data_IF_202918113080
#
_entry.id   IF_202918113080
#
_cell.length_a   1.000
_cell.length_b   1.000
_cell.length_c   1.000
_cell.angle_alpha   90.00
_cell.angle_beta   90.00
_cell.angle_gamma   90.00
#
_symmetry.space_group_name_H-M   'P 1'
#
loop_
_entity.id
_entity.type
_entity.pdbx_description
1 polymer ?
#
# COMPACT_ATOMS: atom_id res chain seq x y z
N UNK A 1 -3.18 3.32 -47.22
CA UNK A 1 -2.80 2.12 -46.61
C UNK A 1 -4.19 1.28 -45.87
N UNK A 2 -4.26 0.40 -46.20
CA UNK A 2 -5.62 -0.33 -46.03
C UNK A 2 -5.54 -0.67 -43.95
N UNK A 3 -6.68 0.15 -43.36
CA UNK A 3 -7.17 0.08 -42.30
C UNK A 3 -7.08 -0.97 -41.95
N UNK A 4 -6.63 -1.29 -40.59
CA UNK A 4 -6.09 -2.77 -39.47
C UNK A 4 -7.57 -3.32 -39.56
N UNK A 5 -7.81 -4.79 -39.81
CA UNK A 5 -9.40 -5.38 -39.88
C UNK A 5 -9.09 -5.82 -38.55
N UNK A 6 -10.04 -5.74 -37.41
CA UNK A 6 -10.29 -6.69 -36.03
C UNK A 6 -10.74 -8.18 -36.77
N UNK A 7 -10.28 -9.29 -36.45
CA UNK A 7 -10.84 -10.35 -36.65
C UNK A 7 -10.62 -11.37 -35.79
N UNK A 8 -11.36 -12.96 -35.71
CA UNK A 8 -11.18 -13.88 -34.61
C UNK A 8 -10.44 -14.53 -35.22
N UNK A 9 -9.69 -15.48 -34.68
CA UNK A 9 -9.03 -16.94 -35.15
C UNK A 9 -10.36 -17.67 -34.80
N UNK A 10 -10.59 -18.58 -36.24
CA UNK A 10 -11.30 -19.30 -35.97
C UNK A 10 -11.15 -20.55 -36.11
N UNK A 11 -9.92 -20.95 -36.84
CA UNK A 11 -9.63 -22.51 -36.88
C UNK A 11 -8.07 -22.48 -37.34
N UNK A 12 -6.92 -23.22 -37.40
CA UNK A 12 -6.11 -23.47 -37.66
C UNK A 12 -5.89 -24.82 -38.67
N UNK A 13 -5.05 -24.75 -39.91
CA UNK A 13 -4.91 -25.39 -40.98
C UNK A 13 -3.33 -25.80 -40.94
N UNK A 14 -2.52 -27.47 -40.28
CA UNK A 14 -1.72 -27.71 -40.23
C UNK A 14 -1.31 -28.82 -41.00
N UNK A 15 -0.10 -29.29 -41.73
CA UNK A 15 -0.03 -30.85 -42.02
C UNK A 15 0.86 -30.34 -43.51
N UNK A 16 1.41 -31.39 -44.25
CA UNK A 16 2.02 -31.92 -45.46
C UNK A 16 0.80 -32.08 -46.41
N UNK A 17 1.31 -31.49 -47.44
CA UNK A 17 0.46 -30.42 -48.64
C UNK A 17 -0.84 -32.08 -49.07
N UNK A 18 -0.34 -33.56 -48.87
CA UNK A 18 -1.18 -34.56 -48.84
C UNK A 18 -1.98 -35.10 -47.72
N UNK A 19 -1.96 -34.52 -46.42
CA UNK A 19 -2.16 -34.43 -44.68
C UNK A 19 -2.44 -33.17 -44.26
N UNK A 20 -3.67 -32.45 -44.57
CA UNK A 20 -3.77 -31.30 -43.75
C UNK A 20 -4.84 -31.59 -42.77
N UNK A 21 -4.50 -31.00 -41.38
CA UNK A 21 -5.91 -31.58 -40.30
C UNK A 21 -5.87 -30.09 -40.53
N UNK A 22 -7.41 -29.82 -39.97
CA UNK A 22 -7.71 -28.69 -39.29
C UNK A 22 -8.43 -29.31 -37.62
N UNK A 23 -7.92 -27.76 -36.92
CA UNK A 23 -7.56 -27.60 -35.72
C UNK A 23 -9.10 -26.30 -35.26
N UNK A 24 -9.85 -26.83 -35.36
CA UNK A 24 -11.20 -25.92 -33.98
C UNK A 24 -11.05 -25.61 -33.19
N UNK A 25 -10.74 -26.59 -32.13
CA UNK A 25 -10.42 -26.12 -30.59
C UNK A 25 -9.63 -25.36 -30.53
N UNK A 26 -9.84 -24.21 -30.16
CA UNK A 26 -8.86 -22.84 -29.31
C UNK A 26 -7.58 -23.54 -28.44
N UNK A 27 -8.27 -24.28 -27.57
CA UNK A 27 -6.89 -25.13 -27.06
C UNK A 27 -5.84 -25.63 -27.06
N UNK A 28 -5.66 -25.85 -28.83
CA UNK A 28 -5.41 -26.60 -29.72
C UNK A 28 -4.03 -25.58 -30.48
N UNK A 29 -4.37 -24.62 -30.55
CA UNK A 29 -4.21 -23.22 -31.63
C UNK A 29 -3.02 -22.90 -31.01
N UNK A 30 -2.28 -22.75 -29.43
CA UNK A 30 -1.24 -22.45 -29.12
C UNK A 30 -0.29 -23.36 -29.67
N UNK A 31 -0.66 -25.17 -29.10
CA UNK A 31 0.22 -25.98 -29.18
C UNK A 31 0.60 -25.86 -31.09
N UNK A 32 -0.27 -25.69 -31.80
CA UNK A 32 0.38 -26.00 -33.59
C UNK A 32 0.98 -24.46 -33.71
N UNK A 33 0.74 -23.28 -33.19
CA UNK A 33 1.26 -22.09 -33.62
C UNK A 33 3.01 -22.05 -33.32
N UNK A 34 3.10 -22.30 -31.97
CA UNK A 34 4.05 -22.88 -31.19
C UNK A 34 5.74 -23.93 -32.16
N UNK A 35 4.86 -24.92 -32.55
CA UNK A 35 5.49 -25.89 -32.74
C UNK A 35 6.46 -25.45 -33.75
N UNK A 36 7.73 -26.18 -34.26
CA UNK A 36 8.34 -25.69 -35.37
C UNK A 36 8.20 -26.46 -36.59
N UNK A 37 7.88 -25.61 -38.00
CA UNK A 37 7.48 -26.10 -39.11
C UNK A 37 7.91 -26.90 -39.90
N UNK A 38 8.48 -28.18 -39.79
CA UNK A 38 9.37 -29.12 -40.80
C UNK A 38 9.37 -28.33 -41.82
N UNK A 39 10.13 -28.66 -43.13
CA UNK A 39 10.04 -28.11 -44.74
C UNK A 39 8.63 -29.40 -45.01
N UNK A 40 8.04 -28.94 -46.24
CA UNK A 40 7.06 -29.09 -46.97
C UNK A 40 5.81 -29.26 -45.82
N UNK A 41 5.64 -28.59 -44.45
CA UNK A 41 4.48 -27.87 -44.02
C UNK A 41 3.64 -26.99 -44.29
N UNK A 42 2.31 -27.03 -44.93
CA UNK A 42 1.71 -25.80 -45.12
C UNK A 42 1.19 -25.70 -43.82
N UNK A 43 0.93 -24.38 -43.38
CA UNK A 43 -0.14 -23.37 -42.11
C UNK A 43 -0.85 -22.70 -42.85
N UNK A 44 -2.29 -22.62 -42.19
CA UNK A 44 -3.30 -21.56 -42.78
C UNK A 44 -3.56 -21.29 -41.69
N UNK A 45 -4.40 -20.08 -41.43
CA UNK A 45 -5.06 -19.16 -40.47
C UNK A 45 -6.37 -19.15 -41.22
N UNK A 46 -7.72 -19.14 -40.35
CA UNK A 46 -8.96 -19.13 -40.77
C UNK A 46 -9.59 -18.14 -39.48
N UNK A 47 -9.71 -16.60 -40.31
CA UNK A 47 -10.45 -15.81 -39.72
C UNK A 47 -11.94 -15.68 -40.17
N UNK A 48 -12.85 -15.38 -39.28
CA UNK A 48 -14.03 -14.91 -39.14
C UNK A 48 -14.52 -13.97 -40.43
N UNK A 49 -13.40 -12.95 -40.21
CA UNK A 49 -13.47 -12.03 -41.26
C UNK A 49 -11.83 -11.78 -41.89
N UNK A 50 -11.66 -11.21 -43.04
CA UNK A 50 -10.63 -11.20 -44.02
C UNK A 50 -10.63 -9.95 -44.86
N UNK A 51 -9.33 -8.92 -44.51
CA UNK A 51 -8.86 -7.85 -45.69
C UNK A 51 -7.56 -8.47 -46.56
N UNK A 52 -7.37 -9.76 -46.40
CA UNK A 52 -6.38 -10.12 -47.26
C UNK A 52 -7.27 -10.69 -48.82
N UNK A 53 -6.83 -10.25 -49.92
CA UNK A 53 -7.12 -10.66 -51.02
C UNK A 53 -6.64 -12.37 -51.45
N UNK A 54 -7.97 -12.88 -51.35
CA UNK A 54 -7.46 -14.15 -52.38
C UNK A 54 -7.48 -14.54 -53.46
N UNK A 55 -6.21 -14.62 -54.40
CA UNK A 55 -6.11 -14.58 -55.90
C UNK A 55 -7.18 -15.17 -56.39
N UNK A 56 -7.94 -14.46 -57.27
CA UNK A 56 -8.76 -14.41 -58.48
C UNK A 56 -8.68 -13.45 -59.53
N UNK A 57 -9.15 -13.76 -60.59
CA UNK A 57 -9.41 -13.18 -61.90
C UNK A 57 -7.92 -12.84 -62.30
N UNK A 58 -6.41 -13.14 -62.08
CA UNK A 58 -5.28 -12.90 -62.68
C UNK A 58 -4.50 -11.99 -61.58
N UNK A 59 -5.15 -11.49 -60.87
CA UNK A 59 -4.71 -11.05 -59.47
C UNK A 59 -4.15 -11.92 -58.65
N UNK A 60 -2.62 -11.14 -58.22
CA UNK A 60 -1.78 -12.38 -56.92
C UNK A 60 -2.63 -11.75 -55.57
N UNK A 61 -1.79 -12.56 -54.78
CA UNK A 61 -1.91 -12.58 -53.28
C UNK A 61 -1.69 -11.75 -52.84
N UNK A 62 -2.79 -11.22 -51.71
CA UNK A 62 -1.82 -9.67 -50.72
C UNK A 62 -0.83 -10.38 -49.82
N UNK A 63 -0.22 -9.40 -49.61
CA UNK A 63 0.64 -9.69 -47.93
C UNK A 63 0.92 -9.01 -47.06
N UNK A 64 1.20 -9.50 -46.03
CA UNK A 64 0.82 -8.62 -44.85
C UNK A 64 1.28 -9.31 -43.61
N UNK A 65 1.15 -8.45 -42.20
CA UNK A 65 1.44 -9.05 -41.23
C UNK A 65 -0.17 -9.15 -40.07
N UNK A 66 -0.03 -10.22 -39.59
CA UNK A 66 -1.25 -10.63 -38.46
C UNK A 66 -0.60 -10.14 -37.62
N UNK A 67 -1.08 -8.93 -36.59
CA UNK A 67 -0.73 -8.78 -34.95
C UNK A 67 -1.69 -9.40 -34.24
N UNK A 68 -1.23 -10.35 -33.22
CA UNK A 68 -2.83 -10.50 -31.86
C UNK A 68 -2.46 -9.36 -31.08
N UNK A 69 -3.50 -9.40 -30.52
CA UNK A 69 -4.26 -7.76 -29.89
C UNK A 69 -3.81 -8.46 -28.52
N UNK A 70 -3.04 -9.64 -28.47
CA UNK A 70 -2.69 -10.49 -27.13
C UNK A 70 -1.66 -9.70 -26.48
N UNK A 71 -1.79 -8.70 -25.59
CA UNK A 71 -0.81 -8.08 -24.67
C UNK A 71 -0.11 -9.17 -23.86
N UNK A 72 0.98 -9.68 -24.26
CA UNK A 72 1.64 -10.51 -24.06
C UNK A 72 1.92 -10.62 -22.36
N UNK A 73 2.43 -9.02 -22.37
CA UNK A 73 2.77 -8.62 -21.16
C UNK A 73 1.42 -8.79 -20.21
N UNK A 74 0.30 -8.73 -20.10
CA UNK A 74 -0.79 -8.62 -19.62
C UNK A 74 -0.98 -10.41 -19.62
N UNK A 75 -0.76 -11.37 -20.52
CA UNK A 75 -1.00 -12.63 -20.41
C UNK A 75 -0.17 -13.45 -19.20
N UNK A 76 1.45 -12.63 -19.29
CA UNK A 76 2.28 -13.12 -18.32
C UNK A 76 2.27 -12.68 -17.09
N UNK A 77 1.66 -11.20 -17.15
CA UNK A 77 1.37 -10.57 -15.81
C UNK A 77 -0.01 -11.65 -14.79
N UNK A 78 -0.87 -11.83 -15.26
CA UNK A 78 -1.61 -12.92 -15.24
C UNK A 78 -0.84 -14.51 -14.80
N UNK A 79 -0.28 -14.92 -15.38
CA UNK A 79 0.36 -16.39 -15.37
C UNK A 79 1.02 -15.77 -13.92
N UNK A 80 1.78 -15.70 -13.27
CA UNK A 80 2.76 -14.24 -12.41
C UNK A 80 1.76 -14.17 -11.68
N UNK A 81 0.76 -13.15 -11.61
CA UNK A 81 -0.05 -13.16 -10.35
C UNK A 81 -1.22 -14.77 -10.03
N UNK A 82 -1.33 -15.54 -10.72
CA UNK A 82 -2.04 -16.64 -10.79
C UNK A 82 -1.17 -17.76 -10.02
N UNK A 83 0.31 -18.04 -10.58
CA UNK A 83 1.48 -18.75 -9.93
C UNK A 83 1.36 -17.98 -8.41
N UNK A 84 1.35 -16.95 -8.09
CA UNK A 84 1.46 -16.33 -6.71
C UNK A 84 0.48 -16.87 -5.71
N UNK A 85 -0.75 -17.26 -6.25
CA UNK A 85 -1.64 -17.30 -5.73
C UNK A 85 -1.70 -18.70 -5.40
N UNK A 86 -1.00 -19.85 -5.91
CA UNK A 86 -0.89 -21.03 -5.92
C UNK A 86 0.04 -21.21 -4.86
N UNK A 87 1.29 -20.64 -4.57
CA UNK A 87 2.15 -19.90 -3.92
C UNK A 87 1.64 -19.82 -2.36
N UNK A 88 0.80 -18.38 -2.38
CA UNK A 88 0.04 -17.93 -0.98
C UNK A 88 -0.44 -19.40 -0.32
N UNK A 89 -1.36 -20.12 -1.42
CA UNK A 89 -2.40 -21.21 -0.76
C UNK A 89 -1.44 -21.85 -0.20
N UNK A 90 -0.31 -22.94 -0.72
CA UNK A 90 0.43 -23.36 -0.13
C UNK A 90 1.19 -22.89 1.34
N UNK A 91 1.48 -21.49 1.00
CA UNK A 91 2.49 -21.12 2.31
C UNK A 91 1.41 -20.86 3.41
N UNK A 92 0.24 -20.66 3.45
CA UNK A 92 -0.59 -20.46 4.08
C UNK A 92 -1.10 -21.63 4.67
N UNK A 93 -1.66 -23.09 4.19
CA UNK A 93 -1.87 -24.07 4.95
C UNK A 93 -0.36 -24.23 5.51
N UNK A 94 0.93 -24.34 5.13
CA UNK A 94 2.15 -24.74 6.01
C UNK A 94 2.54 -23.98 7.22
N UNK A 95 2.47 -22.82 7.37
CA UNK A 95 2.46 -21.85 8.37
C UNK A 95 1.17 -22.32 9.45
N UNK A 96 -0.07 -22.39 9.05
CA UNK A 96 -1.30 -22.37 9.72
C UNK A 96 -1.10 -23.80 10.71
N UNK A 97 -0.59 -24.97 9.85
CA UNK A 97 0.00 -26.37 10.33
C UNK A 97 0.75 -26.09 11.26
N UNK A 98 1.79 -25.11 11.25
CA UNK A 98 2.87 -25.14 12.10
C UNK A 98 2.53 -24.33 12.88
N UNK A 99 1.78 -23.25 13.42
CA UNK A 99 1.41 -22.60 14.02
C UNK A 99 0.78 -22.48 15.28
N UNK A 100 -0.37 -24.19 15.22
CA UNK A 100 -0.79 -24.28 16.46
C UNK A 100 -1.92 -23.31 16.85
N UNK A 101 -2.63 -22.87 16.00
CA UNK A 101 -3.66 -21.49 15.92
C UNK A 101 -4.76 -22.55 16.73
N UNK A 102 -4.99 -23.69 17.63
CA UNK A 102 -5.94 -24.31 18.41
C UNK A 102 -5.43 -24.59 19.58
N UNK A 103 -5.05 -23.68 20.93
CA UNK A 103 -4.99 -23.80 21.79
C UNK A 103 -6.76 -23.28 22.53
N UNK A 104 -7.34 -24.14 22.16
CA UNK A 104 -8.85 -24.39 22.81
C UNK A 104 -8.74 -25.45 23.69
N UNK A 105 -8.86 -25.73 24.63
CA UNK A 105 -9.33 -27.11 25.46
C UNK A 105 -8.65 -28.50 25.09
N UNK A 106 -8.17 -28.98 25.21
CA UNK A 106 -8.24 -30.86 25.10
C UNK A 106 -9.35 -30.97 26.33
N UNK A 107 -10.17 -31.98 25.28
CA UNK A 107 -11.57 -32.29 25.37
C UNK A 107 -12.42 -32.97 24.26
N UNK A 108 -11.87 -32.95 23.29
CA UNK A 108 -12.92 -34.53 22.22
C UNK A 108 -11.70 -34.75 21.32
N UNK A 109 -11.85 -35.91 21.60
CA UNK A 109 -11.29 -36.77 20.71
C UNK A 109 -11.95 -36.78 19.47
N UNK A 110 -12.68 -36.00 18.59
CA UNK A 110 -13.43 -36.47 17.15
C UNK A 110 -12.81 -35.48 16.04
N UNK A 111 -12.69 -36.02 15.09
CA UNK A 111 -11.48 -35.77 13.93
C UNK A 111 -11.85 -34.29 13.73
N UNK A 112 -11.77 -33.43 13.46
CA UNK A 112 -12.13 -32.09 13.59
C UNK A 112 -10.70 -31.94 12.84
N UNK A 113 -10.62 -31.96 11.85
CA UNK A 113 -9.22 -31.69 10.51
C UNK A 113 -9.43 -29.59 10.79
N UNK A 114 -8.45 -29.28 11.52
CA UNK A 114 -7.92 -27.80 11.61
C UNK A 114 -9.23 -26.92 10.50
N UNK A 115 -9.99 -25.75 11.42
CA UNK A 115 -11.17 -25.65 10.88
C UNK A 115 -10.54 -24.28 10.26
N UNK A 116 -9.37 -24.18 9.34
CA UNK A 116 -8.98 -23.73 8.18
C UNK A 116 -10.10 -23.77 6.76
N UNK A 117 -10.90 -23.08 6.04
CA UNK A 117 -11.71 -23.24 5.23
C UNK A 117 -10.36 -22.05 4.23
N UNK A 118 -9.96 -22.84 3.56
CA UNK A 118 -9.52 -21.92 2.00
C UNK A 118 -10.85 -21.71 1.47
N UNK A 119 -11.33 -20.59 0.66
CA UNK A 119 -12.57 -20.43 -0.24
C UNK A 119 -11.60 -20.07 -1.41
N UNK A 120 -10.57 -20.43 -2.36
CA UNK A 120 -9.96 -19.86 -3.50
C UNK A 120 -9.75 -18.32 -3.44
N UNK A 121 -10.03 -17.65 -4.11
CA UNK A 121 -10.02 -16.25 -4.61
C UNK A 121 -9.82 -16.10 -5.79
N UNK A 122 -9.37 -14.48 -6.38
CA UNK A 122 -9.38 -13.93 -7.35
C UNK A 122 -7.76 -13.35 -7.61
N UNK A 123 -7.73 -13.95 -9.25
CA UNK A 123 -6.97 -13.42 -9.90
C UNK A 123 -6.70 -12.61 -10.75
N UNK A 124 -6.22 -11.90 -10.72
CA UNK A 124 -6.30 -10.27 -11.90
C UNK A 124 -4.73 -10.17 -12.18
N UNK A 125 -4.52 -8.98 -13.32
CA UNK A 125 -3.05 -9.09 -14.08
C UNK A 125 -1.94 -8.20 -12.85
N UNK A 126 -2.41 -7.54 -12.25
CA UNK A 126 -1.55 -6.91 -11.65
C UNK A 126 -1.74 -7.44 -9.68
N UNK A 127 -2.77 -8.01 -9.30
CA UNK A 127 -3.27 -8.84 -8.08
C UNK A 127 -3.82 -9.79 -8.01
N UNK A 128 -3.34 -10.94 -7.20
CA UNK A 128 -4.14 -11.83 -6.94
C UNK A 128 -4.67 -11.89 -5.45
N UNK A 129 -5.97 -13.09 -5.18
CA UNK A 129 -6.26 -12.81 -3.46
C UNK A 129 -6.70 -14.05 -3.23
N UNK A 130 -6.34 -13.94 -2.01
CA UNK A 130 -6.65 -15.68 -1.17
C UNK A 130 -7.64 -15.15 -0.15
N UNK A 131 -8.63 -16.25 0.13
CA UNK A 131 -9.84 -16.13 0.82
C UNK A 131 -9.58 -17.35 1.96
N UNK A 132 -9.52 -17.31 3.26
CA UNK A 132 -9.41 -18.11 4.54
C UNK A 132 -10.08 -18.06 5.41
N UNK A 133 -11.11 -18.63 5.97
CA UNK A 133 -11.61 -18.44 7.40
C UNK A 133 -10.65 -18.47 8.44
N UNK A 134 -10.59 -17.50 9.05
CA UNK A 134 -9.75 -17.17 10.23
C UNK A 134 -10.59 -16.58 11.65
N UNK A 135 -10.05 -17.48 12.78
CA UNK A 135 -10.47 -17.37 13.78
C UNK A 135 -9.40 -16.14 14.90
N UNK A 136 -9.13 -15.25 14.18
CA UNK A 136 -8.19 -13.94 14.57
C UNK A 136 -8.42 -12.74 14.77
N UNK A 137 -7.88 -11.80 15.34
CA UNK A 137 -8.09 -10.57 15.25
C UNK A 137 -6.77 -10.20 13.89
N UNK A 138 -7.17 -8.90 12.92
CA UNK A 138 -6.33 -8.51 12.43
C UNK A 138 -4.60 -8.50 13.05
N UNK A 139 -4.59 -7.90 13.75
CA UNK A 139 -3.28 -7.40 14.93
C UNK A 139 -2.18 -9.04 14.88
N UNK A 140 -2.82 -9.60 15.12
CA UNK A 140 -2.21 -11.41 15.43
C UNK A 140 -2.10 -12.01 14.52
N UNK A 141 -2.41 -10.93 12.84
CA UNK A 141 -2.55 -12.12 11.90
C UNK A 141 -0.75 -11.48 11.56
N UNK A 142 0.03 -10.61 11.91
CA UNK A 142 0.70 -9.94 11.33
C UNK A 142 2.64 -11.18 11.30
N UNK A 143 2.33 -11.84 12.27
CA UNK A 143 3.38 -13.06 12.47
C UNK A 143 2.91 -14.01 11.29
N UNK A 144 1.88 -14.44 10.82
CA UNK A 144 1.25 -15.12 9.79
C UNK A 144 1.59 -14.87 8.77
N UNK A 145 1.65 -13.48 8.62
CA UNK A 145 1.70 -12.60 7.01
C UNK A 145 3.11 -12.76 7.16
N UNK A 146 3.72 -12.31 8.29
CA UNK A 146 5.17 -12.38 7.81
C UNK A 146 6.17 -13.59 7.27
N UNK A 147 5.44 -15.03 8.16
CA UNK A 147 6.13 -16.28 7.57
C UNK A 147 5.86 -16.69 6.82
N UNK A 148 4.35 -16.54 6.11
CA UNK A 148 3.72 -16.91 4.95
C UNK A 148 4.58 -15.88 3.59
N UNK A 149 4.98 -14.50 3.92
CA UNK A 149 5.63 -14.22 2.82
C UNK A 149 7.07 -14.52 3.06
N UNK A 150 7.76 -14.81 3.79
CA UNK A 150 9.20 -15.18 3.98
C UNK A 150 9.30 -17.29 3.29
N UNK A 151 8.18 -17.50 3.25
CA UNK A 151 8.33 -18.40 2.58
C UNK A 151 8.22 -18.59 1.68
N UNK A 152 6.93 -18.09 0.94
CA UNK A 152 6.87 -17.71 -0.70
C UNK A 152 8.43 -17.44 -0.89
N UNK A 153 8.92 -16.07 -0.19
CA UNK A 153 10.29 -15.65 -1.09
C UNK A 153 11.13 -17.27 -0.73
N UNK A 154 11.25 -17.57 -0.05
CA UNK A 154 12.23 -19.11 -0.36
C UNK A 154 12.17 -19.71 -1.22
N UNK A 155 10.89 -20.25 -1.10
CA UNK A 155 10.29 -21.10 -2.74
C UNK A 155 10.79 -20.05 -3.85
N UNK A 156 11.15 -19.19 -3.98
CA UNK A 156 11.28 -18.13 -5.32
C UNK A 156 12.83 -17.98 -5.53
N UNK A 157 13.68 -17.72 -4.24
CA UNK A 157 14.94 -18.27 -4.03
C UNK A 157 15.35 -19.44 -4.80
N UNK A 158 14.54 -20.88 -4.29
CA UNK A 158 15.41 -21.92 -4.36
C UNK A 158 14.43 -22.05 -6.21
N UNK A 159 13.87 -21.02 -7.04
CA UNK A 159 14.25 -21.39 -8.47
C UNK A 159 13.35 -22.61 -8.43
N UNK A 160 12.25 -23.07 -7.99
CA UNK A 160 11.62 -24.34 -8.29
C UNK A 160 10.71 -24.61 -9.24
N UNK A 161 10.93 -25.61 -10.83
CA UNK A 161 10.08 -26.15 -11.36
C UNK A 161 8.59 -25.87 -11.53
N UNK A 162 7.81 -25.63 -12.32
CA UNK A 162 6.59 -25.67 -12.51
C UNK A 162 5.98 -26.80 -13.44
N UNK A 163 5.12 -27.64 -12.97
CA UNK A 163 4.70 -28.65 -13.92
C UNK A 163 3.13 -28.27 -14.31
N UNK A 164 2.42 -28.95 -15.20
CA UNK A 164 1.57 -28.56 -15.57
C UNK A 164 1.18 -30.53 -15.95
N UNK A 165 0.56 -31.20 -15.14
CA UNK A 165 0.31 -32.74 -15.77
C UNK A 165 -1.03 -32.77 -15.98
N UNK A 166 -1.42 -33.58 -17.04
CA UNK A 166 -2.77 -34.19 -16.76
C UNK A 166 -2.93 -35.84 -15.99
N UNK A 167 -3.93 -35.93 -15.28
CA UNK A 167 -4.42 -37.61 -15.01
C UNK A 167 -5.58 -37.36 -14.72
N UNK A 168 -5.63 -38.42 -14.28
CA UNK A 168 -7.58 -39.14 -14.32
C UNK A 168 -7.60 -38.93 -12.98
N UNK A 169 -8.87 -38.10 -12.90
CA UNK A 169 -9.32 -37.64 -11.44
C UNK A 169 -9.71 -39.02 -10.37
N UNK A 170 -9.69 -39.97 -10.98
CA UNK A 170 -9.53 -41.54 -9.67
C UNK A 170 -8.43 -41.30 -9.36
N UNK A 171 -7.17 -41.51 -10.00
CA UNK A 171 -5.83 -41.07 -9.30
C UNK A 171 -5.35 -40.41 -8.65
N UNK A 172 -6.09 -38.76 -8.92
CA UNK A 172 -5.49 -37.45 -8.08
C UNK A 172 -6.49 -37.64 -6.88
N UNK A 173 -7.37 -38.24 -6.45
CA UNK A 173 -8.21 -37.99 -5.66
C UNK A 173 -7.87 -39.06 -4.50
N UNK A 174 -7.05 -40.11 -4.37
CA UNK A 174 -6.34 -40.53 -4.10
C UNK A 174 -4.86 -40.10 -3.11
N UNK A 175 -4.50 -38.98 -3.88
CA UNK A 175 -3.43 -38.36 -3.11
C UNK A 175 -3.88 -37.23 -2.60
N UNK A 176 -3.90 -37.16 -1.34
CA UNK A 176 -4.16 -36.62 -0.01
C UNK A 176 -3.63 -35.10 -0.23
N UNK A 177 -2.36 -34.95 -0.45
CA UNK A 177 -1.53 -33.73 -0.70
C UNK A 177 -1.70 -32.92 -2.06
N UNK A 178 -2.60 -33.51 -3.28
CA UNK A 178 -3.06 -32.78 -4.05
C UNK A 178 -4.16 -32.28 -3.98
N UNK A 179 -4.35 -30.36 -3.50
CA UNK A 179 -5.38 -29.45 -3.31
C UNK A 179 -6.46 -29.43 -4.48
N UNK A 180 -7.66 -29.25 -3.34
CA UNK A 180 -9.07 -29.44 -4.28
C UNK A 180 -9.62 -28.80 -3.73
N UNK A 181 -10.54 -27.71 -4.63
CA UNK A 181 -12.01 -26.96 -3.49
C UNK A 181 -13.10 -27.39 -4.06
N UNK A 182 -13.95 -28.18 -2.18
CA UNK A 182 -14.66 -28.73 -2.64
C UNK A 182 -15.72 -28.38 -3.01
N UNK A 183 -15.86 -26.88 -3.40
CA UNK A 183 -17.44 -26.36 -4.04
C UNK A 183 -16.78 -26.12 -5.71
N UNK A 184 -15.81 -27.03 -6.31
CA UNK A 184 -15.56 -26.93 -7.66
C UNK A 184 -15.55 -28.24 -8.17
N UNK A 185 -16.14 -28.46 -9.02
CA UNK A 185 -16.55 -29.85 -10.16
C UNK A 185 -15.49 -29.99 -10.99
N UNK A 186 -14.71 -30.95 -11.33
CA UNK A 186 -13.51 -31.53 -11.58
C UNK A 186 -14.06 -32.47 -12.88
N UNK A 187 -14.00 -32.29 -14.38
CA UNK A 187 -13.67 -33.56 -15.51
C UNK A 187 -13.05 -34.71 -14.62
N UNK A 188 -13.21 -35.78 -15.44
CA UNK A 188 -12.78 -36.81 -15.24
C UNK A 188 -11.49 -36.85 -15.32
N UNK A 189 -11.10 -36.23 -16.51
CA UNK A 189 -9.34 -35.82 -17.04
C UNK A 189 -8.86 -34.52 -16.05
N UNK A 190 -8.24 -34.23 -15.28
CA UNK A 190 -7.95 -33.07 -14.08
C UNK A 190 -6.45 -32.84 -15.32
N UNK A 191 -6.12 -30.95 -14.68
CA UNK A 191 -5.17 -30.37 -14.80
C UNK A 191 -4.57 -30.47 -13.35
N UNK A 192 -3.44 -30.79 -12.80
CA UNK A 192 -2.37 -30.62 -11.84
C UNK A 192 -1.54 -29.94 -11.83
N UNK A 193 -1.35 -28.88 -11.09
CA UNK A 193 -0.07 -28.05 -11.56
C UNK A 193 0.59 -28.35 -9.86
N UNK A 194 2.02 -28.41 -10.24
CA UNK A 194 2.84 -28.60 -9.19
C UNK A 194 3.83 -28.05 -9.53
N UNK A 195 4.77 -27.51 -8.12
CA UNK A 195 5.84 -26.53 -8.03
C UNK A 195 6.85 -27.13 -6.99
N UNK A 196 7.83 -27.48 -7.31
CA UNK A 196 9.37 -28.33 -7.05
C UNK A 196 9.38 -29.72 -7.52
N UNK A 197 8.61 -30.09 -7.85
CA UNK A 197 8.39 -31.72 -8.36
C UNK A 197 7.19 -32.01 -9.22
N UNK A 198 7.18 -33.02 -10.12
CA UNK A 198 5.91 -33.78 -10.51
C UNK A 198 5.49 -34.56 -9.84
N UNK A 199 4.15 -35.50 -9.78
CA UNK A 199 3.37 -35.53 -8.83
C UNK A 199 4.11 -36.93 -8.07
N UNK A 200 4.82 -37.77 -9.03
CA UNK A 200 5.61 -38.95 -8.24
C UNK A 200 6.51 -38.32 -7.63
N UNK A 201 7.50 -37.61 -7.97
CA UNK A 201 8.62 -36.51 -7.15
C UNK A 201 7.94 -35.76 -5.55
N UNK A 202 6.98 -35.27 -5.95
CA UNK A 202 6.12 -34.72 -4.95
C UNK A 202 5.67 -35.85 -3.78
N UNK A 203 5.07 -36.97 -4.17
CA UNK A 203 4.48 -37.94 -3.52
C UNK A 203 5.98 -38.51 -2.56
N UNK A 204 6.61 -39.13 -2.80
CA UNK A 204 8.19 -39.66 -2.83
C UNK A 204 8.85 -38.75 -1.62
N UNK A 205 8.68 -37.20 -1.96
CA UNK A 205 9.65 -36.65 -1.17
C UNK A 205 8.17 -35.22 -0.38
N UNK A 206 7.20 -35.97 0.24
CA UNK A 206 6.25 -35.25 0.47
C UNK A 206 6.91 -35.00 2.44
N UNK A 207 7.76 -35.97 2.88
CA UNK A 207 8.33 -35.80 4.01
C UNK A 207 9.76 -35.34 4.37
N UNK A 208 10.35 -34.77 3.66
CA UNK A 208 11.58 -34.42 3.51
C UNK A 208 11.68 -32.97 3.46
N UNK A 209 12.69 -32.34 5.35
CA UNK A 209 12.14 -31.34 4.73
C UNK A 209 14.15 -30.60 4.26
N UNK A 210 13.59 -29.37 3.48
CA UNK A 210 12.53 -28.32 3.31
C UNK A 210 11.96 -28.55 2.02
N UNK A 211 10.77 -29.52 2.05
CA UNK A 211 10.26 -30.00 0.51
C UNK A 211 9.02 -28.47 0.41
N UNK A 212 9.86 -28.01 -0.69
CA UNK A 212 8.76 -26.56 -1.06
C UNK A 212 8.26 -26.69 -2.32
N UNK A 213 7.07 -28.34 -1.78
CA UNK A 213 6.62 -28.74 -2.59
C UNK A 213 5.43 -28.77 -2.73
N UNK A 214 4.20 -28.29 -3.68
CA UNK A 214 2.76 -27.92 -3.75
C UNK A 214 2.09 -28.48 -5.18
N UNK A 215 0.91 -29.21 -5.01
CA UNK A 215 0.09 -29.83 -6.05
C UNK A 215 -1.17 -29.01 -5.74
N UNK A 216 -1.73 -28.93 -7.20
CA UNK A 216 -3.06 -28.22 -6.83
C UNK A 216 -3.86 -28.49 -9.02
N UNK A 217 -5.13 -28.78 -8.32
CA UNK A 217 -5.81 -28.69 -8.94
C UNK A 217 -6.47 -27.68 -9.67
N UNK A 218 -5.63 -27.38 -11.28
CA UNK A 218 -5.97 -25.89 -11.95
C UNK A 218 -5.93 -25.74 -13.21
N UNK A 219 -6.89 -25.61 -14.10
CA UNK A 219 -6.87 -25.20 -15.84
C UNK A 219 -6.50 -24.23 -15.94
N UNK A 220 -5.68 -23.38 -14.86
CA UNK A 220 -5.17 -21.91 -15.27
C UNK A 220 -3.66 -22.18 -15.98
N UNK A 221 -3.39 -20.96 -16.16
CA UNK A 221 -1.96 -20.62 -16.64
C UNK A 221 -0.88 -20.12 -15.55
N UNK A 222 0.06 -20.61 -16.00
CA UNK A 222 1.12 -20.28 -14.98
C UNK A 222 2.25 -20.17 -15.35
N UNK A 223 3.28 -19.50 -14.74
CA UNK A 223 4.85 -19.71 -14.97
C UNK A 223 5.38 -20.87 -15.33
N UNK A 224 6.94 -21.45 -15.27
CA UNK A 224 7.62 -22.38 -15.97
C UNK A 224 8.34 -22.57 -14.59
N UNK A 225 8.81 -21.32 -14.05
CA UNK A 225 9.55 -21.33 -13.09
C UNK A 225 9.83 -20.36 -11.68
N UNK A 226 9.65 -20.73 -10.58
CA UNK A 226 9.25 -19.82 -8.95
C UNK A 226 10.07 -18.06 -9.50
N UNK A 227 11.37 -18.49 -9.98
CA UNK A 227 12.12 -17.39 -10.07
C UNK A 227 11.86 -15.97 -10.64
N UNK A 228 10.51 -16.42 -12.07
CA UNK A 228 9.93 -15.47 -12.83
C UNK A 228 8.76 -14.56 -12.14
N UNK A 229 8.33 -15.01 -10.77
CA UNK A 229 7.61 -14.61 -9.98
C UNK A 229 8.59 -13.29 -9.58
N UNK A 230 9.81 -12.88 -9.69
CA UNK A 230 10.17 -11.70 -9.29
C UNK A 230 10.46 -11.80 -7.68
N UNK A 231 9.10 -11.38 -6.71
CA UNK A 231 8.68 -11.24 -5.79
C UNK A 231 6.68 -11.75 -5.83
N UNK A 232 6.36 -11.75 -4.19
CA UNK A 232 5.63 -11.93 -3.64
C UNK A 232 5.06 -10.91 -2.54
N UNK A 233 3.97 -10.22 -2.43
CA UNK A 233 3.98 -9.06 -1.48
C UNK A 233 2.44 -8.95 -0.78
N UNK A 234 1.80 -9.59 0.15
CA UNK A 234 0.29 -9.13 0.71
C UNK A 234 0.40 -7.92 1.02
N UNK A 235 -0.62 -6.80 0.13
CA UNK A 235 -0.46 -5.31 0.61
C UNK A 235 -2.15 -4.80 1.33
N UNK A 236 -2.89 -5.91 0.97
CA UNK A 236 -3.86 -5.99 1.68
C UNK A 236 -4.63 -7.01 2.52
N UNK A 237 -5.32 -6.49 4.08
CA UNK A 237 -6.38 -7.41 4.10
C UNK A 237 -7.33 -7.53 4.49
N UNK A 238 -8.86 -7.64 4.19
CA UNK A 238 -10.15 -7.25 3.79
C UNK A 238 -11.24 -8.10 4.18
N UNK A 239 -12.51 -7.81 5.14
CA UNK A 239 -13.21 -8.86 5.77
C UNK A 239 -14.57 -9.00 5.15
N UNK A 240 -15.42 -9.91 4.84
CA UNK A 240 -16.23 -9.25 3.33
C UNK A 240 -17.44 -8.89 3.93
N UNK A 241 -17.43 -7.99 4.92
CA UNK A 241 -18.17 -7.40 5.33
C UNK A 241 -17.90 -5.79 6.08
N UNK A 242 -18.02 -5.16 4.91
CA UNK A 242 -17.35 -3.66 4.79
C UNK A 242 -16.99 -2.71 6.27
N UNK A 243 -16.08 -2.23 5.97
CA UNK A 243 -15.42 -0.90 7.49
C UNK A 243 -14.56 -1.85 8.43
N UNK A 244 -12.86 -1.88 8.11
CA UNK A 244 -12.18 -1.91 8.89
C UNK A 244 -11.88 -1.31 10.02
N UNK A 245 -12.88 -1.11 11.17
CA UNK A 245 -12.36 -1.38 12.61
C UNK A 245 -13.52 -1.76 13.19
N UNK A 246 -13.04 -2.86 14.47
CA UNK A 246 -14.04 -3.12 15.41
C UNK A 246 -15.05 -4.61 15.16
N UNK A 247 -15.59 -5.20 14.19
CA UNK A 247 -16.62 -5.94 13.37
C UNK A 247 -16.58 -7.21 13.51
N UNK A 248 -14.91 -7.62 13.15
CA UNK A 248 -14.84 -9.05 12.45
C UNK A 248 -14.71 -10.12 13.50
N UNK A 249 -14.55 -9.39 15.18
CA UNK A 249 -14.41 -10.20 16.33
C UNK A 249 -16.21 -10.72 16.70
N UNK A 250 -17.30 -9.95 15.77
CA UNK A 250 -18.38 -10.50 16.01
C UNK A 250 -19.28 -11.74 15.32
N UNK A 251 -18.33 -12.21 14.34
CA UNK A 251 -19.03 -12.87 13.36
C UNK A 251 -18.72 -14.03 13.97
N UNK A 252 -19.61 -15.08 14.21
CA UNK A 252 -18.87 -16.65 14.09
C UNK A 252 -18.01 -17.41 13.35
N UNK A 253 -17.61 -16.77 12.19
CA UNK A 253 -16.13 -17.42 11.22
C UNK A 253 -15.70 -16.16 10.43
N UNK A 254 -15.39 -15.17 10.56
CA UNK A 254 -14.78 -14.17 9.76
C UNK A 254 -14.22 -14.50 8.39
N UNK A 255 -14.42 -14.83 7.13
CA UNK A 255 -14.23 -14.87 5.97
C UNK A 255 -13.00 -13.40 5.48
N UNK A 256 -11.25 -13.66 5.82
CA UNK A 256 -10.30 -12.83 5.84
C UNK A 256 -10.35 -13.22 3.49
N UNK A 257 -9.90 -11.80 3.36
CA UNK A 257 -9.48 -11.75 1.85
C UNK A 257 -8.13 -11.08 2.10
N UNK A 258 -7.02 -12.01 1.59
CA UNK A 258 -5.52 -11.58 1.90
C UNK A 258 -5.76 -10.89 -0.11
N UNK A 259 -4.54 -9.69 -0.22
CA UNK A 259 -5.16 -8.99 -1.34
C UNK A 259 -3.36 -9.03 -1.46
N UNK A 260 -2.09 -9.40 -2.77
CA UNK A 260 -1.13 -9.38 -2.73
C UNK A 260 -1.27 -9.17 -4.43
N UNK A 261 0.29 -8.64 -4.65
CA UNK A 261 0.76 -8.26 -5.93
C UNK A 261 1.99 -9.30 -6.41
N UNK A 262 2.21 -9.62 -6.75
CA UNK A 262 3.84 -10.08 -7.67
C UNK A 262 4.17 -9.06 -8.61
N UNK A 263 5.77 -9.93 -8.50
CA UNK A 263 6.80 -9.36 -9.87
C UNK A 263 7.27 -7.91 -9.32
N UNK A 264 7.82 -7.23 -10.25
CA UNK A 264 8.66 -6.26 -10.12
C UNK A 264 7.92 -4.82 -9.25
N UNK A 265 6.65 -4.71 -9.59
CA UNK A 265 5.72 -4.35 -8.59
C UNK A 265 5.65 -4.27 -7.51
N UNK A 266 5.79 -6.24 -6.93
CA UNK A 266 6.22 -6.74 -5.65
C UNK A 266 7.26 -6.32 -4.90
N UNK A 267 8.48 -6.25 -5.93
CA UNK A 267 9.75 -6.14 -5.21
C UNK A 267 10.24 -4.41 -4.93
N UNK A 268 9.06 -3.34 -5.91
CA UNK A 268 9.36 -1.82 -5.93
C UNK A 268 8.53 -2.06 -4.47
N UNK A 269 6.92 -2.17 -4.52
CA UNK A 269 6.54 -1.97 -3.04
C UNK A 269 7.19 -2.28 -1.57
N UNK A 270 7.82 -3.73 -1.99
CA UNK A 270 8.82 -4.01 -0.29
C UNK A 270 9.88 -3.50 -0.11
N UNK A 271 10.63 -2.63 -1.17
CA UNK A 271 11.88 -1.56 -1.20
C UNK A 271 11.06 -0.28 -0.76
N UNK A 272 10.34 -0.09 -1.50
CA UNK A 272 9.80 1.49 -0.86
C UNK A 272 8.80 1.44 0.43
N UNK A 273 8.75 0.46 1.34
CA UNK A 273 8.18 -0.17 2.65
C UNK A 273 9.31 0.13 3.14
N UNK A 274 10.13 -0.87 2.92
CA UNK A 274 11.29 -0.87 4.03
C UNK A 274 12.14 0.21 4.14
N UNK A 275 11.98 1.19 2.94
CA UNK A 275 13.02 2.63 3.42
C UNK A 275 12.16 3.73 3.67
N UNK A 276 10.91 3.61 3.40
CA UNK A 276 10.27 4.60 3.99
C UNK A 276 9.68 4.34 6.11
N UNK A 277 10.22 2.72 6.28
CA UNK A 277 9.99 2.40 7.24
C UNK A 277 11.44 2.75 8.37
N UNK A 278 12.47 2.22 7.76
CA UNK A 278 13.24 2.81 8.39
C UNK A 278 13.34 3.92 8.44
N UNK A 279 13.49 5.11 7.44
CA UNK A 279 13.40 6.58 7.48
C UNK A 279 13.17 7.00 8.92
N UNK A 280 11.80 6.55 8.82
CA UNK A 280 11.09 6.56 10.17
C UNK A 280 11.38 6.75 10.91
N UNK A 281 11.26 5.28 11.53
CA UNK A 281 12.24 4.50 12.41
C UNK A 281 13.50 5.76 12.82
N UNK A 282 14.30 5.46 12.53
CA UNK A 282 15.44 6.30 12.38
C UNK A 282 15.68 7.42 12.86
N UNK A 283 14.66 8.43 12.92
CA UNK A 283 14.00 9.64 12.68
C UNK A 283 13.52 9.68 14.57
N UNK A 284 12.40 9.20 14.10
CA UNK A 284 11.93 8.76 15.88
C UNK A 284 12.58 8.60 16.68
N UNK A 285 13.63 7.43 16.78
CA UNK A 285 14.95 7.38 18.31
C UNK A 285 15.42 8.13 18.43
N UNK A 286 16.01 9.24 17.06
CA UNK A 286 16.55 10.57 17.27
C UNK A 286 15.74 11.39 18.19
N UNK A 287 14.21 11.64 17.59
CA UNK A 287 13.91 12.43 18.34
C UNK A 287 13.07 12.17 20.07
N UNK A 288 13.40 10.57 20.23
CA UNK A 288 12.91 10.43 21.23
C UNK A 288 14.32 10.63 22.51
N UNK A 289 15.73 10.30 21.74
CA UNK A 289 16.44 10.40 22.70
C UNK A 289 16.53 12.28 23.48
N UNK A 290 16.67 13.17 21.97
CA UNK A 290 16.94 14.18 21.79
C UNK A 290 15.54 15.07 22.93
N UNK A 291 14.60 14.28 22.53
CA UNK A 291 13.54 14.94 23.46
C UNK A 291 13.57 14.79 25.08
N UNK A 292 14.48 13.68 25.72
CA UNK A 292 14.26 13.81 27.23
C UNK A 292 15.96 14.33 27.19
N UNK A 293 16.68 14.69 26.19
CA UNK A 293 17.53 15.59 26.99
C UNK A 293 17.74 16.93 26.55
N UNK A 294 16.11 17.11 26.17
CA UNK A 294 15.56 18.63 26.16
C UNK A 294 15.20 18.84 27.48
N UNK A 295 14.55 18.13 28.13
CA UNK A 295 14.37 18.36 29.56
C UNK A 295 14.66 19.67 30.17
N UNK A 296 13.79 20.49 30.61
CA UNK A 296 14.40 21.90 31.16
C UNK A 296 14.55 23.13 30.40
N UNK A 297 14.52 22.71 28.81
CA UNK A 297 15.14 23.78 28.11
C UNK A 297 13.78 23.88 26.77
N UNK A 298 13.61 24.84 26.96
CA UNK A 298 12.34 25.26 25.72
C UNK A 298 12.79 25.34 24.48
N UNK A 299 13.38 25.89 23.91
CA UNK A 299 13.74 26.12 22.73
C UNK A 299 14.03 24.67 21.96
N UNK A 300 14.87 23.80 22.58
CA UNK A 300 14.88 22.76 22.39
C UNK A 300 13.65 21.63 22.55
N UNK A 301 12.69 21.82 23.33
CA UNK A 301 11.36 20.58 23.57
C UNK A 301 10.47 21.36 22.31
N UNK A 302 10.56 23.02 22.27
CA UNK A 302 10.39 23.00 20.50
C UNK A 302 10.14 22.48 19.52
N UNK A 303 11.69 22.61 19.05
CA UNK A 303 12.30 21.99 18.00
C UNK A 303 11.97 20.33 17.47
N UNK A 304 12.21 19.83 19.12
CA UNK A 304 11.61 18.51 18.88
C UNK A 304 10.22 18.54 18.41
N UNK A 305 9.34 19.37 19.35
CA UNK A 305 7.62 19.05 18.99
C UNK A 305 7.53 19.30 17.33
N UNK A 306 8.33 20.38 16.54
CA UNK A 306 8.14 20.82 15.46
C UNK A 306 8.35 19.48 14.32
N UNK A 307 10.01 18.93 14.82
CA UNK A 307 10.09 17.62 14.14
C UNK A 307 9.23 16.85 14.13
N UNK A 308 8.99 16.13 15.44
CA UNK A 308 7.82 15.36 15.56
C UNK A 308 6.63 15.51 14.57
N UNK A 309 6.06 16.64 14.59
CA UNK A 309 4.89 17.18 13.42
C UNK A 309 5.04 16.99 12.69
N UNK A 310 6.36 17.34 11.78
CA UNK A 310 6.98 16.94 10.64
C UNK A 310 6.77 15.70 10.53
N UNK A 311 7.40 14.70 11.03
CA UNK A 311 7.07 13.45 10.70
C UNK A 311 6.02 12.47 10.81
N UNK A 312 5.65 13.02 11.57
CA UNK A 312 4.11 12.67 11.77
C UNK A 312 3.04 12.88 10.52
N UNK A 313 3.31 13.93 9.95
CA UNK A 313 2.39 14.13 8.55
C UNK A 313 3.24 13.56 7.46
N UNK A 314 4.23 13.56 7.05
CA UNK A 314 4.78 12.22 6.60
C UNK A 314 4.62 11.58 6.58
N UNK A 315 4.23 10.46 8.20
CA UNK A 315 3.67 9.00 8.18
C UNK A 315 2.17 9.37 7.29
N UNK A 316 1.42 10.41 7.48
CA UNK A 316 -0.03 10.44 7.21
C UNK A 316 -0.05 10.15 6.09
N UNK A 317 0.70 10.99 5.41
CA UNK A 317 0.80 11.00 3.67
C UNK A 317 1.09 9.63 3.19
N UNK A 318 2.09 8.48 3.37
CA UNK A 318 2.82 7.77 3.24
C UNK A 318 1.28 6.84 3.58
N UNK A 319 0.72 6.53 4.63
CA UNK A 319 -0.46 6.08 5.05
C UNK A 319 -1.57 6.02 4.67
N UNK A 320 -1.82 7.33 3.78
CA UNK A 320 -2.82 8.05 3.28
C UNK A 320 -3.36 7.55 1.79
N UNK A 321 -1.92 6.92 1.16
CA UNK A 321 -1.81 6.43 0.15
C UNK A 321 -1.84 6.66 -1.99
N UNK A 322 -0.92 7.76 -1.40
CA UNK A 322 0.09 8.69 -2.32
C UNK A 322 0.39 7.07 -3.53
N UNK A 323 1.07 6.06 -2.86
CA UNK A 323 1.20 4.88 -3.46
C UNK A 323 0.27 3.30 -3.26
N UNK A 324 -0.34 3.04 -4.06
CA UNK A 324 -1.59 2.09 -3.69
C UNK A 324 -1.49 0.45 -3.40
N UNK A 325 -0.06 0.63 -3.22
CA UNK A 325 0.70 -0.75 -2.73
C UNK A 325 1.55 -1.05 -1.52
N UNK A 326 1.29 0.38 -0.59
CA UNK A 326 2.31 -0.48 0.66
C UNK A 326 2.06 -1.51 1.16
N UNK A 327 2.91 -2.54 1.41
CA UNK A 327 2.89 -3.41 1.81
C UNK A 327 2.13 -3.74 3.23
N UNK A 328 1.39 -4.75 3.42
CA UNK A 328 0.38 -4.45 4.74
C UNK A 328 1.27 -4.79 6.28
N UNK A 329 2.60 -5.57 6.18
CA UNK A 329 3.52 -5.11 7.50
C UNK A 329 3.78 -3.51 7.93
N UNK A 330 4.59 -3.02 6.41
CA UNK A 330 5.33 -1.74 6.76
C UNK A 330 3.82 -0.67 7.10
N UNK A 331 2.96 -1.02 6.33
CA UNK A 331 1.61 -0.09 7.38
C UNK A 331 1.35 -0.41 8.23
N UNK A 332 1.20 -1.41 9.27
CA UNK A 332 1.25 -1.67 10.32
C UNK A 332 2.27 -1.22 11.13
N UNK A 333 3.15 -1.29 10.92
CA UNK A 333 4.42 -0.73 11.76
C UNK A 333 4.61 0.69 11.56
N UNK A 334 4.26 1.22 10.30
CA UNK A 334 4.20 2.40 10.07
C UNK A 334 3.09 3.28 11.19
N UNK A 335 1.86 2.37 11.09
CA UNK A 335 1.10 2.91 11.94
C UNK A 335 1.05 2.82 13.20
N UNK A 336 1.42 2.00 13.96
CA UNK A 336 2.40 1.94 15.36
C UNK A 336 3.23 2.87 15.67
N UNK A 337 4.07 3.30 14.68
CA UNK A 337 4.95 4.14 14.89
C UNK A 337 4.19 5.55 14.64
N UNK A 338 3.24 5.98 13.82
CA UNK A 338 2.22 6.97 14.04
C UNK A 338 1.52 7.23 15.58
N UNK A 339 0.86 6.20 16.26
CA UNK A 339 0.56 6.17 17.60
C UNK A 339 1.77 6.75 18.66
N UNK A 340 2.91 5.93 18.54
CA UNK A 340 4.17 6.23 19.34
C UNK A 340 4.83 7.80 19.31
N UNK A 341 4.78 8.13 17.98
CA UNK A 341 4.84 9.51 17.56
C UNK A 341 3.47 10.65 18.47
N UNK A 342 2.57 10.17 18.30
CA UNK A 342 1.30 11.13 19.15
C UNK A 342 1.67 10.74 20.62
N UNK A 343 2.21 9.84 21.20
CA UNK A 343 2.19 9.47 22.29
C UNK A 343 3.76 10.72 22.68
N UNK A 344 4.46 10.67 21.70
CA UNK A 344 5.85 11.57 21.97
C UNK A 344 5.52 12.86 21.99
N UNK A 345 4.90 13.62 21.57
CA UNK A 345 4.42 14.64 20.84
C UNK A 345 3.59 15.23 21.85
N UNK A 346 2.54 13.96 23.04
CA UNK A 346 2.07 14.50 24.47
C UNK A 346 3.14 14.31 25.67
N UNK A 347 4.21 14.16 25.49
CA UNK A 347 5.41 13.56 26.66
C UNK A 347 5.83 14.99 26.47
N UNK A 348 6.37 15.40 24.93
CA UNK A 348 7.06 16.86 24.73
C UNK A 348 6.41 17.98 25.17
N UNK A 349 5.23 18.12 24.68
CA UNK A 349 3.72 18.73 25.05
C UNK A 349 3.78 19.18 27.24
N UNK A 350 3.70 17.81 27.37
CA UNK A 350 3.81 17.70 29.45
C UNK A 350 5.20 18.47 29.31
N UNK A 351 6.34 18.07 29.28
CA UNK A 351 7.34 18.64 29.64
C UNK A 351 7.78 20.38 29.34
N UNK A 352 7.26 20.53 28.29
CA UNK A 352 6.94 22.16 27.95
C UNK A 352 6.38 22.78 28.90
N UNK A 353 4.91 22.31 29.48
CA UNK A 353 4.40 23.12 30.51
C UNK A 353 4.84 23.24 31.65
N UNK A 354 5.81 22.27 32.22
CA UNK A 354 6.53 22.25 33.25
C UNK A 354 7.98 23.19 32.92
N UNK A 355 8.66 23.12 31.83
CA UNK A 355 9.51 24.66 31.73
C UNK A 355 8.63 26.52 32.26
N UNK A 356 7.42 26.11 31.70
CA UNK A 356 7.09 27.37 31.44
C UNK A 356 6.11 27.93 32.21
N UNK A 357 5.37 27.08 33.67
CA UNK A 357 3.92 26.79 34.34
C UNK A 357 2.61 27.78 33.35
N UNK A 358 2.91 26.56 32.22
CA UNK A 358 1.62 26.94 30.93
C UNK A 358 0.39 26.65 31.47
N UNK A 359 -0.63 27.17 31.68
CA UNK A 359 -2.04 26.36 32.28
C UNK A 359 -2.44 25.42 31.47
N UNK A 360 -3.35 24.41 31.81
CA UNK A 360 -3.08 22.88 31.31
C UNK A 360 -4.35 23.32 30.10
N UNK A 361 -5.01 24.27 30.25
CA UNK A 361 -6.12 24.87 28.64
C UNK A 361 -5.37 25.32 27.34
N UNK A 362 -3.86 25.57 27.54
CA UNK A 362 -3.41 26.16 26.85
C UNK A 362 -2.37 25.40 26.31
N UNK A 363 -2.16 25.01 24.91
CA UNK A 363 -1.05 24.29 23.84
C UNK A 363 0.26 25.16 23.79
N UNK A 364 0.99 24.06 24.89
CA UNK A 364 2.42 25.07 25.19
C UNK A 364 3.37 25.22 23.95
N UNK A 365 3.05 24.44 22.87
CA UNK A 365 3.97 24.76 21.40
C UNK A 365 3.41 25.93 21.09
N UNK A 366 2.08 26.02 20.78
CA UNK A 366 1.48 27.82 20.58
C UNK A 366 2.34 28.48 21.30
N UNK A 367 2.90 28.61 22.48
CA UNK A 367 2.98 29.32 23.38
C UNK A 367 4.92 29.62 23.13
N UNK A 368 5.60 28.55 23.18
CA UNK A 368 6.82 28.64 22.06
C UNK A 368 7.18 29.19 20.91
N UNK A 369 5.76 28.92 20.37
CA UNK A 369 6.72 29.02 18.80
C UNK A 369 6.09 31.14 18.66
N UNK A 370 5.30 31.46 19.50
CA UNK A 370 5.23 32.62 19.65
C UNK A 370 6.21 33.72 20.17
N UNK A 371 6.48 32.92 21.46
CA UNK A 371 7.86 33.49 22.43
C UNK A 371 9.09 34.02 21.15
N UNK A 372 9.05 32.75 20.43
CA UNK A 372 10.37 32.76 19.40
C UNK A 372 10.39 33.74 17.92
N UNK A 373 8.86 34.26 18.03
CA UNK A 373 8.54 35.18 16.67
C UNK A 373 8.81 36.55 17.43
N UNK A 374 8.35 36.60 18.55
CA UNK A 374 8.83 37.57 18.91
C UNK A 374 10.27 38.35 19.66
N UNK A 375 11.35 37.13 20.05
CA UNK A 375 12.49 37.44 20.33
C UNK A 375 12.91 37.73 19.14
N UNK A 376 12.96 36.88 17.92
CA UNK A 376 13.23 37.07 16.60
C UNK A 376 13.26 38.81 16.05
N UNK A 377 11.75 39.12 16.17
CA UNK A 377 11.12 40.42 15.95
C UNK A 377 12.27 41.79 16.48
N UNK A 378 12.24 41.45 18.05
CA UNK A 378 13.74 42.36 18.16
C UNK A 378 14.84 42.67 18.01
N UNK A 379 15.34 41.76 16.75
CA UNK A 379 16.51 42.31 16.45
C UNK A 379 16.48 42.65 14.81
N UNK A 380 14.90 42.98 14.38
CA UNK A 380 15.08 43.14 13.12
C UNK A 380 15.22 44.72 13.28
N UNK A 381 14.98 45.55 12.01
CA UNK A 381 14.94 47.12 11.48
C UNK A 381 13.45 47.10 11.78
N UNK A 382 13.52 48.31 12.95
CA UNK A 382 12.53 48.73 13.05
C UNK A 382 11.53 49.03 11.86
N UNK A 383 10.05 48.40 11.86
CA UNK A 383 9.04 48.68 10.94
C UNK A 383 8.64 48.00 10.28
N UNK A 384 9.56 46.75 9.85
CA UNK A 384 8.63 45.69 9.02
C UNK A 384 7.45 44.82 9.66
N UNK A 385 6.58 44.71 9.26
CA UNK A 385 5.24 43.63 9.20
C UNK A 385 6.14 42.01 9.36
N UNK A 386 5.65 41.09 10.39
CA UNK A 386 6.64 39.92 11.09
C UNK A 386 5.57 39.42 10.57
N UNK A 387 5.96 37.91 9.79
CA UNK A 387 5.54 37.02 9.45
C UNK A 387 5.89 35.75 9.29
N UNK A 388 5.82 34.88 10.26
CA UNK A 388 6.29 33.66 10.52
C UNK A 388 4.82 32.51 10.67
N UNK A 389 4.97 31.08 10.11
CA UNK A 389 4.74 29.98 10.64
C UNK A 389 4.42 29.79 12.05
N UNK A 390 2.59 29.32 11.75
CA UNK A 390 2.68 29.52 13.47
C UNK A 390 1.45 27.97 13.01
N UNK A 391 1.64 27.22 14.13
CA UNK A 391 0.77 25.79 14.05
C UNK A 391 -0.83 25.81 14.94
N UNK A 392 -1.57 26.13 14.62
CA UNK A 392 -2.77 26.43 14.97
C UNK A 392 -3.63 25.53 14.85
N UNK A 393 -3.44 23.86 15.73
CA UNK A 393 -4.14 22.55 15.82
C UNK A 393 -5.52 22.90 16.23
N UNK A 394 -6.60 22.52 15.11
CA UNK A 394 -7.73 22.70 15.82
C UNK A 394 -8.72 24.29 15.60
N UNK A 395 -8.68 25.34 14.65
CA UNK A 395 -8.87 26.62 14.70
C UNK A 395 -10.02 26.42 14.56
N UNK A 396 -10.74 25.68 13.60
CA UNK A 396 -12.12 25.51 13.64
C UNK A 396 -13.33 24.96 15.14
N UNK A 397 -12.54 24.70 15.97
CA UNK A 397 -13.20 24.14 17.41
C UNK A 397 -12.82 25.22 18.14
N UNK A 398 -11.76 25.79 17.98
CA UNK A 398 -11.12 26.46 19.35
C UNK A 398 -10.97 28.55 18.62
N UNK A 399 -12.01 28.87 17.74
CA UNK A 399 -11.88 30.46 17.18
C UNK A 399 -11.97 31.49 18.41
N UNK A 400 -12.89 31.07 19.15
CA UNK A 400 -13.57 32.05 20.82
C UNK A 400 -11.86 31.46 21.62
N UNK A 401 -11.84 30.83 21.84
CA UNK A 401 -10.49 30.66 23.09
C UNK A 401 -9.13 30.98 22.08
N UNK A 402 -9.09 31.07 20.89
CA UNK A 402 -7.85 30.99 20.46
C UNK A 402 -7.45 33.32 20.82
N UNK A 403 -9.06 33.75 20.87
CA UNK A 403 -9.04 34.86 20.62
C UNK A 403 -8.28 35.26 22.12
N UNK A 404 -9.59 35.10 23.29
CA UNK A 404 -8.88 35.32 24.64
C UNK A 404 -7.48 34.70 24.74
N UNK A 405 -6.88 33.96 23.97
CA UNK A 405 -5.23 32.91 24.43
C UNK A 405 -4.39 34.26 23.54
N UNK A 406 -4.78 35.02 22.69
CA UNK A 406 -3.85 35.41 21.64
C UNK A 406 -3.99 36.98 22.25
N UNK A 407 -5.50 37.19 23.09
CA UNK A 407 -5.18 38.64 24.21
C UNK A 407 -4.46 38.45 25.08
N UNK A 408 -4.60 37.16 25.77
CA UNK A 408 -3.57 36.80 26.87
C UNK A 408 -2.32 37.18 26.83
N UNK A 409 -1.67 36.29 25.52
CA UNK A 409 -0.37 36.31 25.26
C UNK A 409 -0.14 37.95 24.90
N UNK A 410 -0.89 38.75 23.91
CA UNK A 410 -0.55 39.85 23.48
C UNK A 410 -0.26 41.04 25.16
N UNK A 411 -0.96 40.47 26.02
CA UNK A 411 -0.88 41.46 27.31
C UNK A 411 0.43 40.75 28.25
N UNK A 412 1.18 39.75 27.77
CA UNK A 412 2.67 39.57 28.45
C UNK A 412 3.70 40.13 27.50
N UNK A 413 3.68 40.92 26.47
CA UNK A 413 4.26 42.05 25.99
C UNK A 413 4.60 42.73 26.54
N UNK A 414 5.48 43.22 27.38
CA UNK A 414 5.52 44.35 28.02
C UNK A 414 5.77 45.63 27.19
N UNK A 415 4.97 46.21 26.96
CA UNK A 415 4.85 47.41 25.99
C UNK A 415 4.52 48.91 26.42
N UNK A 416 4.46 48.11 28.18
CA UNK A 416 4.43 49.89 29.16
C UNK A 416 5.13 50.85 29.22
N UNK A 417 6.60 50.61 28.56
CA UNK A 417 7.64 51.65 27.93
C UNK A 417 7.51 52.34 27.01
N UNK A 418 6.12 51.85 26.38
CA UNK A 418 5.92 52.55 24.36
C UNK A 418 4.55 53.22 24.71
N UNK A 419 3.56 53.54 25.77
CA UNK A 419 2.39 53.65 25.77
C UNK A 419 1.29 53.32 24.56
N UNK A 420 2.04 51.92 24.33
CA UNK A 420 0.85 50.91 23.32
C UNK A 420 0.33 49.88 23.55
N UNK A 421 -0.98 49.91 23.96
CA UNK A 421 -1.56 48.30 24.00
C UNK A 421 -1.93 47.60 22.93
N UNK A 422 -2.24 46.31 22.89
CA UNK A 422 -2.43 45.41 21.44
C UNK A 422 -3.68 44.37 21.88
N UNK A 423 -4.69 44.55 20.96
CA UNK A 423 -5.58 43.92 21.01
C UNK A 423 -6.25 42.67 19.67
N UNK A 424 -6.42 41.61 19.86
CA UNK A 424 -6.68 40.80 18.86
C UNK A 424 -7.86 40.90 18.46
N UNK A 425 -8.18 41.23 16.90
CA UNK A 425 -9.18 41.79 16.51
C UNK A 425 -10.07 40.54 15.96
N UNK A 426 -9.88 39.43 15.08
CA UNK A 426 -10.07 38.36 13.90
C UNK A 426 -8.76 37.33 14.10
N UNK A 427 -9.48 36.30 13.15
CA UNK A 427 -8.33 35.42 12.99
C UNK A 427 -9.09 34.89 11.43
N UNK A 428 -8.63 35.34 10.40
CA UNK A 428 -8.37 34.91 9.16
C UNK A 428 -7.37 33.71 8.38
N UNK A 429 -8.42 33.11 7.47
CA UNK A 429 -8.24 32.39 6.25
C UNK A 429 -7.78 32.32 4.99
N UNK A 430 -6.70 32.75 4.96
CA UNK A 430 -6.43 33.73 3.37
C UNK A 430 -4.98 33.50 2.85
N UNK A 431 -4.99 33.08 1.59
CA UNK A 431 -3.44 33.02 0.48
C UNK A 431 -2.65 33.92 1.28
N UNK A 432 -1.78 33.95 2.03
CA UNK A 432 -1.07 35.26 1.75
C UNK A 432 -0.07 34.19 1.10
N UNK A 433 0.80 34.60 0.32
CA UNK A 433 2.07 33.70 -0.66
C UNK A 433 3.17 33.29 0.39
N UNK A 434 2.91 33.32 1.74
CA UNK A 434 4.00 32.62 2.74
C UNK A 434 3.86 31.58 3.12
N UNK A 435 2.84 30.93 2.69
CA UNK A 435 3.02 29.03 2.82
C UNK A 435 1.87 28.88 4.18
N UNK A 436 1.07 29.80 4.85
CA UNK A 436 0.51 29.98 6.10
C UNK A 436 -1.13 30.17 6.10
N UNK A 437 -1.73 29.27 6.22
CA UNK A 437 -3.35 28.62 5.44
C UNK A 437 -4.26 30.03 6.89
N UNK A 438 -3.62 30.31 7.86
CA UNK A 438 -4.54 30.61 8.54
C UNK A 438 -3.06 32.06 9.18
N UNK A 439 -3.99 33.53 9.89
CA UNK A 439 -3.27 34.70 10.70
C UNK A 439 -4.44 35.49 11.15
N UNK A 440 -3.36 35.77 12.44
CA UNK A 440 -4.14 36.79 12.95
C UNK A 440 -4.29 38.24 13.00
N UNK A 441 -5.27 38.49 12.93
CA UNK A 441 -5.42 40.46 12.79
C UNK A 441 -4.98 40.68 14.39
N UNK A 442 -3.80 41.87 14.21
CA UNK A 442 -4.13 42.43 15.90
C UNK A 442 -3.94 44.16 15.57
N UNK A 443 -5.19 44.14 15.96
CA UNK A 443 -4.65 46.25 16.41
C UNK A 443 -3.53 46.81 17.55
N UNK A 444 -2.76 47.77 17.49
CA UNK A 444 -2.61 48.42 18.10
C UNK A 444 -2.79 49.84 18.55
N UNK A 445 -3.42 49.95 19.68
CA UNK A 445 -3.69 51.42 20.16
C UNK A 445 -2.96 52.07 21.26
N UNK A 446 -3.06 53.07 21.18
CA UNK A 446 -2.66 54.21 22.79
C UNK A 446 -3.20 54.08 23.72
N UNK A 447 -2.45 54.29 25.29
CA UNK A 447 -3.05 54.17 26.21
C UNK A 447 -2.90 55.75 26.26
N UNK A 448 -4.07 56.53 26.71
CA UNK A 448 -4.05 57.71 26.55
C UNK A 448 -3.12 59.15 26.12
N UNK A 449 -3.74 60.17 26.15
CA UNK A 449 -3.55 61.84 25.91
C UNK A 449 -2.65 61.75 24.57
N UNK A 450 -2.57 60.83 23.15
CA UNK A 450 -2.00 61.44 21.59
C UNK A 450 -3.10 61.59 20.51
N UNK A 451 -3.12 62.09 20.02
CA UNK A 451 -3.94 62.33 18.50
C UNK A 451 -3.36 61.56 17.67
N UNK A 452 -4.22 60.75 16.84
CA UNK A 452 -3.96 60.14 15.64
C UNK A 452 -2.77 60.73 14.89
N UNK A 453 -2.77 61.68 14.74
CA UNK A 453 -2.31 62.48 14.13
C UNK A 453 -0.28 62.92 14.31
N UNK A 454 -0.29 62.59 15.76
CA UNK A 454 1.04 62.34 16.40
C UNK A 454 2.06 60.79 16.22
N UNK A 455 1.64 60.18 15.34
CA UNK A 455 1.52 58.80 14.99
C UNK A 455 2.13 58.91 13.57
N UNK A 456 2.07 59.86 12.72
CA UNK A 456 2.24 60.04 11.25
C UNK A 456 3.80 59.33 10.55
N UNK A 457 4.31 59.56 11.34
CA UNK A 457 6.29 58.97 11.53
C UNK A 457 5.90 57.45 11.85
N UNK A 458 4.72 56.85 12.33
CA UNK A 458 5.03 55.74 12.63
C UNK A 458 4.27 54.54 11.52
N UNK A 459 3.28 55.44 11.38
CA UNK A 459 2.20 54.60 10.42
C UNK A 459 2.69 54.21 9.17
N UNK A 460 3.90 55.19 8.70
CA UNK A 460 4.22 55.40 7.30
C UNK A 460 5.48 53.80 7.67
N UNK A 461 5.52 53.54 8.66
CA UNK A 461 6.03 52.22 8.44
C UNK A 461 5.38 50.78 8.66
N UNK A 462 4.02 51.16 9.18
CA UNK A 462 2.99 50.11 9.42
C UNK A 462 2.01 49.85 8.15
N UNK A 463 2.20 50.98 6.57
CA UNK A 463 1.88 50.81 5.88
C UNK A 463 2.67 50.04 4.64
N UNK A 464 2.92 48.83 4.33
CA UNK A 464 2.90 47.87 2.70
C UNK A 464 3.06 46.51 3.20
N UNK A 465 1.87 46.03 2.26
CA UNK A 465 1.05 45.36 1.48
C UNK A 465 -0.24 45.44 1.20
N UNK A 466 -0.45 45.06 -0.03
CA UNK A 466 -0.49 44.50 -1.24
C UNK A 466 -0.86 45.50 -2.58
N UNK A 467 0.16 45.53 -3.34
CA UNK A 467 -0.34 45.76 -5.01
C UNK A 467 0.87 45.77 -5.55
N UNK A 468 1.52 44.88 -6.52
CA UNK A 468 2.87 44.81 -7.59
C UNK A 468 3.72 44.39 -6.61
N UNK A 469 4.17 43.26 -7.26
CA UNK A 469 4.67 42.63 -8.48
C UNK A 469 4.75 40.93 -8.50
#
# INVERSE_FOLDING_TARGET
>A
MVPPLKAKLVALIHGDSDNLQLVTDSIHFTKVLSSPNPEGNRRGMIFDQSNFFSPSGGQISDVGVIKAETNQDRRFSLMRSHTAQHLLHWAFEDELASMNFSDRSAESESSIQSSIFHHGGRVEYDRCSVRLTLLETPEKLEPLVEAVQARCRAAIEAKLPIFCQVAEMEQVIEKSFVKRFAWATYPPMVRVICIGGDLETIEEKLNDPPAFYSAELCGGTHLHHTEDLVDVVIVGLRCRNQSIKEVCSLFINPVLLFVAISGESAARSRDYGERMLSRVSTEFEVLETESREAKGSMPWLLDCAERVIALMSQVNSILGGLEENLPYLHRSALTRCQRRLSTLLGGIKTAMRDCASIPAHVDPLTVAQLERLFKEGQTGAEGSPFVGAFNISNFDKAKGKAVEWATAASNRLDLSGRNLGIRVEDFRKDSLDSGADHFAIVRLFSLKDQRQRDWKPHFAKLVHSTTEL
#
